data_IF_040489627113
#
_entry.id   IF_040489627113
#
_cell.length_a   1.000
_cell.length_b   1.000
_cell.length_c   1.000
_cell.angle_alpha   90.00
_cell.angle_beta   90.00
_cell.angle_gamma   90.00
#
_symmetry.space_group_name_H-M   'P 1'
#
loop_
_entity.id
_entity.type
_entity.pdbx_description
1 polymer ?
#
# COMPACT_ATOMS: atom_id res chain seq x y z
N UNK A 1 -10.68 0.66 -0.53
CA UNK A 1 -10.05 0.30 0.25
C UNK A 1 -9.28 -1.25 -0.35
N UNK A 2 -8.72 -1.80 0.25
CA UNK A 2 -8.39 -3.07 -0.36
C UNK A 2 -9.67 -4.11 -1.11
N UNK A 3 -9.66 -4.77 -1.80
CA UNK A 3 -10.78 -5.89 -1.92
C UNK A 3 -10.83 -6.69 -1.00
N UNK A 4 -12.21 -7.11 -0.41
CA UNK A 4 -12.51 -8.18 0.11
C UNK A 4 -11.16 -9.44 0.30
N UNK A 5 -10.69 -10.17 1.25
CA UNK A 5 -10.03 -11.18 0.97
C UNK A 5 -8.11 -10.51 0.64
N UNK A 6 -7.77 -9.55 0.14
CA UNK A 6 -6.84 -9.22 -0.03
C UNK A 6 -6.11 -8.37 0.67
N UNK A 7 -4.76 -8.96 1.06
CA UNK A 7 -3.76 -7.92 2.01
C UNK A 7 -3.01 -6.96 1.55
N UNK A 8 -3.62 -6.05 2.87
CA UNK A 8 -2.79 -4.50 2.77
C UNK A 8 -1.47 -4.81 2.10
N UNK A 9 -0.82 -5.73 2.31
CA UNK A 9 1.03 -4.98 1.79
C UNK A 9 0.57 -5.76 0.14
N UNK A 10 -0.33 -6.49 -0.60
CA UNK A 10 -0.64 -6.59 -1.81
C UNK A 10 -1.23 -5.76 -2.35
N UNK A 11 -2.62 -4.78 -1.96
CA UNK A 11 -2.60 -3.87 -2.32
C UNK A 11 -1.55 -2.47 -2.10
N UNK A 12 -0.63 -2.18 -1.17
CA UNK A 12 0.13 -1.67 -1.35
C UNK A 12 1.70 -1.63 -1.05
N UNK A 13 2.10 -1.62 -2.27
CA UNK A 13 3.83 -2.32 -2.57
C UNK A 13 4.63 -1.71 -1.59
N UNK A 14 4.59 -0.51 -0.93
CA UNK A 14 5.32 0.27 0.19
C UNK A 14 4.81 -0.17 1.45
N UNK A 15 3.52 -0.34 1.39
CA UNK A 15 3.17 -0.81 3.15
C UNK A 15 4.20 -1.67 4.02
N UNK A 16 4.45 -2.52 3.18
CA UNK A 16 5.31 -3.43 4.56
C UNK A 16 7.04 -2.83 4.54
N UNK A 17 7.73 -2.06 3.94
CA UNK A 17 8.82 -1.06 3.91
C UNK A 17 8.16 -0.16 5.11
N UNK A 18 7.57 0.61 4.97
CA UNK A 18 7.23 1.47 6.05
C UNK A 18 6.66 0.72 7.68
N UNK A 19 6.07 -0.04 7.24
CA UNK A 19 6.16 -0.86 8.66
C UNK A 19 7.61 -1.36 8.95
N UNK A 20 8.25 -2.14 8.64
CA UNK A 20 9.85 -2.74 8.71
C UNK A 20 10.38 -1.59 9.17
N UNK A 21 10.38 -0.40 8.72
CA UNK A 21 11.09 1.18 8.77
C UNK A 21 10.32 1.89 10.20
N UNK A 22 9.54 0.86 10.29
CA UNK A 22 8.88 1.83 12.07
C UNK A 22 8.03 3.37 11.84
N UNK A 23 7.63 3.26 10.28
CA UNK A 23 7.80 4.66 9.85
C UNK A 23 8.15 5.79 8.72
N UNK A 24 9.76 5.63 9.04
CA UNK A 24 10.35 6.25 8.52
C UNK A 24 10.64 6.36 7.17
N UNK A 25 9.99 5.31 6.21
CA UNK A 25 10.48 4.87 4.86
C UNK A 25 8.86 5.13 4.03
N UNK A 26 8.75 5.71 3.08
CA UNK A 26 7.84 5.22 2.17
C UNK A 26 6.41 6.31 2.86
N UNK A 27 6.76 7.05 3.92
CA UNK A 27 5.62 8.31 4.46
C UNK A 27 4.28 8.37 3.36
N UNK A 28 4.36 8.26 2.30
CA UNK A 28 3.15 8.67 2.00
C UNK A 28 2.67 7.53 0.95
N UNK A 29 3.41 6.24 1.59
CA UNK A 29 2.86 4.74 0.82
C UNK A 29 1.38 4.54 0.57
N UNK A 30 0.59 5.12 1.39
CA UNK A 30 -0.65 5.68 1.46
C UNK A 30 -1.56 6.12 0.32
N UNK A 31 -0.86 7.53 -0.09
CA UNK A 31 -1.10 8.47 -1.41
C UNK A 31 -0.95 7.43 -2.56
N UNK A 32 -2.17 7.88 -3.50
CA UNK A 32 -2.25 7.69 -5.08
C UNK A 32 -1.54 7.99 -5.76
N UNK A 33 -0.04 7.56 -5.71
CA UNK A 33 1.07 8.17 -5.81
C UNK A 33 1.24 6.26 -7.12
N UNK A 34 1.62 6.80 -8.43
CA UNK A 34 2.38 5.80 -9.09
C UNK A 34 3.25 4.82 -8.87
N UNK A 35 2.89 3.61 -8.54
CA UNK A 35 3.33 2.70 -8.06
C UNK A 35 3.78 2.08 -6.58
N UNK A 36 2.54 3.12 -5.78
CA UNK A 36 2.66 3.22 -4.46
C UNK A 36 1.43 1.95 -4.13
N UNK A 37 0.32 1.79 -5.17
CA UNK A 37 -1.29 1.22 -4.74
C UNK A 37 -1.12 0.46 -5.81
N UNK A 38 -1.31 -0.68 -6.11
CA UNK A 38 -2.31 -1.70 -6.57
C UNK A 38 -3.18 -1.22 -6.78
N UNK A 39 -3.56 -0.61 -8.25
CA UNK A 39 -4.94 0.25 -8.43
C UNK A 39 -5.78 -1.26 -8.40
N UNK A 40 -5.58 -2.19 -9.19
CA UNK A 40 -6.14 -3.36 -9.88
C UNK A 40 -6.73 -4.14 -8.67
N UNK A 41 -6.21 -4.36 -6.91
CA UNK A 41 -6.70 -4.89 -5.54
C UNK A 41 -7.26 -4.05 -5.24
N UNK A 42 -7.41 -2.73 -5.58
CA UNK A 42 -8.62 -1.89 -5.18
C UNK A 42 -9.46 -1.80 -5.44
N UNK A 43 -10.66 -1.82 -4.62
CA UNK A 43 -12.08 -1.62 -4.84
C UNK A 43 -12.35 0.39 -5.41
N UNK A 44 -13.04 0.47 -6.11
CA UNK A 44 -13.40 1.89 -6.39
C UNK A 44 -14.32 2.13 -5.47
#
# INVERSE_FOLDING_TARGET
>A
MPKESVKIHNAYNYFKSWAISGGLEFKDWYKDNPGNRNQNLLEN
#
